data_IF_408288617810
#
_entry.id   IF_408288617810
#
_cell.length_a   1.000
_cell.length_b   1.000
_cell.length_c   1.000
_cell.angle_alpha   90.00
_cell.angle_beta   90.00
_cell.angle_gamma   90.00
#
_symmetry.space_group_name_H-M   'P 1'
#
loop_
_entity.id
_entity.type
_entity.pdbx_description
1 polymer ?
#
# COMPACT_ATOMS: atom_id res chain seq x y z
N UNK A 1 13.02 -4.47 5.14
CA UNK A 1 13.66 -2.52 4.77
C UNK A 1 13.78 -1.96 5.92
N UNK A 2 13.06 -1.51 6.73
CA UNK A 2 13.83 -0.28 8.12
C UNK A 2 14.94 -1.42 8.62
N UNK A 3 15.46 -2.45 9.09
CA UNK A 3 16.27 -2.73 10.02
C UNK A 3 17.20 -2.42 10.05
N UNK A 4 18.10 -2.39 9.09
CA UNK A 4 18.94 -1.05 8.90
C UNK A 4 19.39 0.27 8.84
N UNK A 5 18.44 0.72 8.94
CA UNK A 5 17.90 2.11 8.83
C UNK A 5 18.33 2.52 9.99
N UNK A 6 18.55 4.01 10.52
CA UNK A 6 19.04 4.35 12.13
C UNK A 6 17.27 4.95 11.97
N UNK A 7 16.58 4.41 13.46
CA UNK A 7 15.50 4.89 14.35
C UNK A 7 15.72 6.08 15.01
N UNK A 8 15.25 6.96 14.14
CA UNK A 8 14.77 8.92 14.54
C UNK A 8 13.79 9.11 15.53
N UNK A 9 12.25 8.21 15.39
CA UNK A 9 11.82 8.33 16.35
C UNK A 9 10.59 7.40 16.27
N UNK A 10 9.74 7.11 17.28
CA UNK A 10 8.24 6.72 17.21
C UNK A 10 7.55 7.02 17.96
N UNK A 11 5.93 7.05 17.38
CA UNK A 11 4.95 7.27 17.98
C UNK A 11 3.56 6.75 17.70
N UNK A 12 2.86 6.44 18.79
CA UNK A 12 1.40 6.03 18.46
C UNK A 12 0.65 7.01 18.06
N UNK A 13 -0.47 6.67 16.98
CA UNK A 13 -2.00 7.09 16.87
C UNK A 13 -2.74 6.62 17.36
N UNK A 14 -3.16 7.01 18.77
CA UNK A 14 -4.15 6.13 19.42
C UNK A 14 -5.22 6.95 19.01
N UNK A 15 -6.63 6.01 19.71
CA UNK A 15 -8.21 5.90 19.27
C UNK A 15 -8.41 6.18 18.03
N UNK A 16 -7.87 5.44 17.30
CA UNK A 16 -9.08 4.92 15.88
C UNK A 16 -10.06 3.83 16.04
N UNK A 17 -11.14 4.37 15.55
CA UNK A 17 -12.00 3.66 15.71
C UNK A 17 -11.91 1.93 15.73
N UNK A 18 -12.36 0.63 16.12
CA UNK A 18 -12.04 -0.88 15.27
C UNK A 18 -12.66 -0.89 14.33
N UNK A 19 -11.78 -0.87 12.77
CA UNK A 19 -12.13 -1.40 11.87
C UNK A 19 -11.66 -2.31 11.31
N UNK A 20 -12.29 -3.16 10.17
CA UNK A 20 -11.31 -3.81 8.91
C UNK A 20 -10.43 -3.38 8.47
N UNK A 21 -9.16 -4.33 8.41
CA UNK A 21 -7.81 -4.13 7.92
C UNK A 21 -8.33 -3.61 6.56
N UNK A 22 -7.61 -2.27 6.20
CA UNK A 22 -7.67 -1.41 4.42
C UNK A 22 -8.44 -0.17 4.84
N UNK A 23 -9.94 -0.34 5.97
CA UNK A 23 -10.81 0.40 6.13
C UNK A 23 -10.22 2.04 6.58
N UNK A 24 -9.31 1.88 7.94
CA UNK A 24 -8.76 3.28 8.09
C UNK A 24 -7.74 3.91 6.91
N UNK A 25 -8.12 5.17 6.98
CA UNK A 25 -7.63 5.49 6.02
C UNK A 25 -5.98 6.69 6.91
N UNK A 26 -5.02 6.54 6.75
CA UNK A 26 -3.75 7.36 7.87
C UNK A 26 -3.28 8.49 6.79
N UNK A 27 -3.30 9.25 6.69
CA UNK A 27 -2.18 10.29 5.90
C UNK A 27 -0.87 10.82 7.03
N UNK A 28 0.16 10.56 6.41
CA UNK A 28 1.59 10.68 7.03
C UNK A 28 2.15 11.52 6.14
N UNK A 29 2.70 13.05 6.97
CA UNK A 29 3.26 14.52 6.81
C UNK A 29 4.23 14.08 6.85
N UNK A 30 5.52 13.97 6.28
CA UNK A 30 7.22 14.75 6.78
C UNK A 30 7.32 16.37 5.96
N UNK A 31 8.01 17.06 7.34
CA UNK A 31 8.48 18.40 6.82
C UNK A 31 9.40 18.22 7.75
N UNK A 32 10.69 18.64 6.31
CA UNK A 32 11.73 19.21 7.60
C UNK A 32 11.89 20.94 7.15
N UNK A 33 12.30 21.03 8.01
CA UNK A 33 12.42 22.77 8.82
C UNK A 33 14.19 23.03 8.14
N UNK A 34 14.52 24.37 7.76
CA UNK A 34 15.26 24.96 7.57
C UNK A 34 16.51 25.15 8.70
N UNK A 35 16.28 24.41 9.57
CA UNK A 35 17.39 24.56 10.92
C UNK A 35 17.62 22.52 10.63
N UNK A 36 16.47 21.61 10.03
CA UNK A 36 16.93 20.51 9.79
C UNK A 36 16.20 19.86 10.90
N UNK A 37 15.20 20.23 11.38
CA UNK A 37 14.17 19.43 12.45
C UNK A 37 13.10 19.01 11.84
N UNK A 38 13.22 17.88 12.15
CA UNK A 38 11.94 16.72 11.46
C UNK A 38 10.26 16.79 11.90
N UNK A 39 9.64 17.19 11.66
CA UNK A 39 8.22 17.19 12.19
C UNK A 39 7.18 16.02 10.92
N UNK A 40 7.13 14.96 11.72
CA UNK A 40 6.20 13.51 11.60
C UNK A 40 5.06 14.02 12.08
N UNK A 41 3.59 13.64 11.44
CA UNK A 41 2.31 14.28 11.29
C UNK A 41 1.67 12.98 11.17
N UNK A 42 1.04 12.29 11.83
CA UNK A 42 0.26 11.14 11.25
C UNK A 42 -1.78 11.53 11.60
N UNK A 43 -2.12 11.76 10.65
CA UNK A 43 -3.91 11.83 10.38
C UNK A 43 -4.96 10.68 10.32
N UNK A 44 -5.65 10.32 10.90
CA UNK A 44 -6.71 9.68 10.61
C UNK A 44 -7.74 10.08 9.52
N UNK A 45 -8.36 10.30 8.32
CA UNK A 45 -8.70 10.76 7.59
C UNK A 45 -10.57 10.73 8.19
N UNK A 46 -10.61 9.65 8.71
CA UNK A 46 -11.99 9.30 8.56
C UNK A 46 -12.25 10.41 10.17
N UNK A 47 -11.62 10.10 11.66
CA UNK A 47 -11.86 10.91 12.74
C UNK A 47 -11.38 12.01 13.00
N UNK A 48 -10.46 12.63 11.87
CA UNK A 48 -9.58 13.81 11.97
C UNK A 48 -8.23 14.11 13.16
N UNK A 49 -8.54 13.00 13.89
CA UNK A 49 -7.62 12.60 14.97
C UNK A 49 -6.08 12.76 14.62
N UNK A 50 -5.25 13.75 14.82
CA UNK A 50 -3.77 13.14 14.46
C UNK A 50 -2.83 13.30 16.06
N UNK A 51 -1.96 13.08 15.65
CA UNK A 51 -0.59 12.91 16.39
C UNK A 51 0.46 13.33 15.78
N UNK A 52 1.27 13.75 16.59
CA UNK A 52 2.86 14.11 15.51
C UNK A 52 3.55 14.05 16.36
N UNK A 53 5.43 13.78 16.03
CA UNK A 53 6.46 13.80 16.43
C UNK A 53 7.27 15.23 16.01
N UNK A 54 8.24 15.70 17.11
CA UNK A 54 9.15 16.42 16.48
C UNK A 54 10.70 16.31 16.68
N UNK A 55 11.18 15.70 15.81
CA UNK A 55 13.23 15.00 16.06
C UNK A 55 14.23 15.82 15.32
N UNK A 56 14.44 16.85 16.92
CA UNK A 56 15.89 17.58 16.64
C UNK A 56 16.76 17.39 16.30
N UNK A 57 17.82 18.33 15.96
CA UNK A 57 19.43 17.99 14.72
C UNK A 57 20.01 17.44 15.84
N UNK A 58 19.66 17.55 17.53
CA UNK A 58 20.76 17.67 18.69
C UNK A 58 21.07 15.82 19.75
N UNK A 59 19.99 15.54 18.79
CA UNK A 59 20.41 13.58 19.30
C UNK A 59 21.08 13.17 17.89
N UNK A 60 22.08 13.03 18.11
CA UNK A 60 22.59 11.32 17.26
C UNK A 60 22.46 11.98 15.76
N UNK A 61 23.25 12.95 15.34
CA UNK A 61 23.74 13.16 14.28
C UNK A 61 24.51 12.04 13.96
N UNK A 62 24.78 11.53 12.44
CA UNK A 62 25.64 10.62 11.98
C UNK A 62 27.04 12.02 11.88
N UNK A 63 27.91 11.08 11.98
CA UNK A 63 29.01 12.37 11.68
C UNK A 63 29.39 11.75 10.12
N UNK A 64 30.46 12.66 9.63
CA UNK A 64 30.18 12.92 7.58
C UNK A 64 30.76 11.22 7.40
N UNK A 65 31.68 10.80 8.50
CA UNK A 65 32.50 8.92 8.38
C UNK A 65 31.30 7.82 8.01
N UNK A 66 30.46 8.37 9.22
CA UNK A 66 29.09 7.51 9.27
C UNK A 66 28.22 7.63 8.03
N UNK A 67 27.78 8.88 7.68
CA UNK A 67 27.29 8.93 6.53
C UNK A 67 27.57 8.37 5.04
N UNK A 68 29.18 8.65 5.04
CA UNK A 68 29.63 7.82 3.75
C UNK A 68 29.87 6.41 4.11
N UNK A 69 29.66 5.90 5.04
CA UNK A 69 29.91 4.51 5.10
C UNK A 69 28.79 4.15 4.85
N UNK A 70 27.28 5.04 5.66
CA UNK A 70 26.04 4.19 4.63
C UNK A 70 25.55 4.40 3.78
N UNK A 71 26.29 5.22 3.21
CA UNK A 71 25.82 5.87 1.33
C UNK A 71 26.69 4.24 0.64
N UNK A 72 28.05 4.16 1.03
CA UNK A 72 28.72 2.82 0.53
C UNK A 72 27.72 1.87 1.01
N UNK A 73 27.76 1.35 1.48
CA UNK A 73 26.66 0.01 1.58
C UNK A 73 26.01 0.01 1.31
N UNK A 74 24.66 1.49 1.04
CA UNK A 74 23.94 1.12 0.46
C UNK A 74 23.70 1.01 -0.95
N UNK A 75 25.09 1.26 -1.79
CA UNK A 75 25.37 1.00 -2.81
C UNK A 75 26.01 0.10 -2.92
N UNK A 76 26.59 -1.11 -1.99
CA UNK A 76 26.99 -2.32 -2.23
C UNK A 76 25.77 -2.97 -2.06
N UNK A 77 25.28 -2.71 -1.18
CA UNK A 77 23.59 -3.85 -1.43
C UNK A 77 22.71 -3.87 -1.96
N UNK A 78 22.96 -2.31 -2.76
CA UNK A 78 21.80 -2.16 -3.83
C UNK A 78 20.54 -3.01 -4.54
N UNK A 79 21.59 -3.98 -4.67
CA UNK A 79 20.76 -5.50 -5.56
C UNK A 79 20.06 -6.22 -4.98
N UNK A 80 20.29 -6.65 -3.72
CA UNK A 80 20.01 -7.08 -2.83
C UNK A 80 19.01 -7.05 -1.93
N UNK A 81 19.24 -5.68 -1.77
CA UNK A 81 18.13 -4.94 -0.86
C UNK A 81 16.65 -4.48 -1.80
N UNK A 82 17.35 -4.55 -3.43
CA UNK A 82 16.20 -4.15 -4.28
C UNK A 82 15.66 -5.89 -4.60
N UNK A 83 15.74 -7.16 -4.49
CA UNK A 83 15.34 -8.00 -4.79
C UNK A 83 14.36 -8.44 -3.41
N UNK A 84 15.00 -7.88 -2.09
CA UNK A 84 14.16 -7.96 -1.08
C UNK A 84 12.65 -7.09 -0.86
N UNK A 85 13.15 -6.28 -1.44
CA UNK A 85 12.30 -5.15 -1.76
C UNK A 85 11.14 -5.81 -2.58
N UNK A 86 11.49 -5.93 -4.04
CA UNK A 86 10.50 -6.48 -4.92
C UNK A 86 9.88 -7.33 -4.26
N UNK A 87 10.19 -8.62 -3.66
CA UNK A 87 9.46 -9.87 -3.05
C UNK A 87 8.48 -9.41 -1.86
N UNK A 88 8.85 -8.14 -0.78
CA UNK A 88 8.12 -7.58 -0.16
C UNK A 88 6.55 -6.92 -0.84
N UNK A 89 7.38 -6.10 -1.85
CA UNK A 89 6.20 -5.21 -2.76
C UNK A 89 5.37 -6.16 -3.22
N UNK A 90 5.66 -7.56 -3.56
CA UNK A 90 4.83 -8.69 -4.17
C UNK A 90 3.70 -9.16 -3.39
N UNK A 91 4.68 -9.03 -2.33
CA UNK A 91 3.52 -9.49 -0.94
C UNK A 91 2.41 -9.01 -0.36
N UNK A 92 2.79 -7.52 -0.41
CA UNK A 92 2.08 -6.50 0.20
C UNK A 92 0.99 -6.55 -1.14
N UNK A 93 1.34 -6.24 -2.79
CA UNK A 93 0.46 -6.35 -3.48
C UNK A 93 -0.29 -7.54 -3.32
N UNK A 94 -0.25 -8.56 -3.32
CA UNK A 94 -1.44 -9.58 -3.69
C UNK A 94 -2.40 -9.46 -1.39
N UNK A 95 -1.42 -8.93 -0.60
CA UNK A 95 -2.47 -8.77 0.62
C UNK A 95 -3.25 -7.69 0.78
N UNK A 96 -2.90 -6.31 -0.22
CA UNK A 96 -3.35 -5.40 -0.43
C UNK A 96 -4.84 -5.66 -1.33
N UNK A 97 -4.78 -6.84 -2.40
CA UNK A 97 -5.49 -6.67 -3.28
C UNK A 97 -6.61 -7.32 -2.19
N UNK A 98 -6.60 -8.85 -1.44
CA UNK A 98 -7.00 -9.89 -1.05
C UNK A 98 -7.87 -8.97 0.06
N UNK A 99 -7.19 -8.28 0.59
CA UNK A 99 -7.84 -7.33 1.66
C UNK A 99 -9.17 -6.30 0.93
N UNK A 100 -8.77 -5.36 0.15
CA UNK A 100 -9.67 -4.58 -0.62
C UNK A 100 -11.32 -5.53 -1.16
N UNK A 101 -10.97 -6.34 -1.93
CA UNK A 101 -11.61 -7.78 -2.62
C UNK A 101 -12.72 -8.03 -1.51
N UNK A 102 -12.27 -8.49 0.11
CA UNK A 102 -13.01 -9.18 1.16
C UNK A 102 -13.73 -7.71 1.83
N UNK A 103 -13.30 -6.57 1.60
CA UNK A 103 -14.08 -5.42 2.02
C UNK A 103 -14.96 -4.79 1.23
N UNK A 104 -14.74 -5.21 -0.43
CA UNK A 104 -15.99 -4.37 -1.52
C UNK A 104 -17.00 -5.66 -1.52
N UNK A 105 -16.88 -7.06 -1.04
CA UNK A 105 -17.55 -7.80 -1.26
C UNK A 105 -18.95 -8.23 0.18
N UNK A 106 -18.22 -7.59 1.10
CA UNK A 106 -18.90 -7.83 2.49
C UNK A 106 -19.33 -6.40 3.11
N UNK A 107 -19.20 -5.13 1.83
CA UNK A 107 -19.57 -3.81 2.13
C UNK A 107 -20.99 -3.75 1.41
N UNK A 108 -22.13 -3.33 1.41
CA UNK A 108 -23.40 -3.54 1.27
C UNK A 108 -23.55 -2.31 0.36
N UNK A 109 -23.01 -0.88 0.19
CA UNK A 109 -23.12 -0.23 -0.57
C UNK A 109 -21.85 -0.08 -1.73
N UNK A 110 -20.98 -1.34 -1.98
CA UNK A 110 -19.96 -1.73 -2.55
C UNK A 110 -20.73 -2.55 -3.97
N UNK A 111 -19.89 -3.97 -3.59
CA UNK A 111 -20.57 -4.54 -4.35
C UNK A 111 -20.83 -5.89 -3.50
N UNK A 112 -21.42 -6.30 -2.47
CA UNK A 112 -21.95 -7.02 -2.05
C UNK A 112 -23.67 -7.48 -2.48
N UNK A 113 -24.22 -6.29 -2.20
CA UNK A 113 -25.79 -6.07 -3.05
C UNK A 113 -25.20 -6.58 -4.70
N UNK A 114 -24.54 -5.98 -5.15
CA UNK A 114 -24.53 -6.92 -7.02
C UNK A 114 -24.05 -7.73 -7.27
N UNK A 115 -23.74 -8.56 -5.95
CA UNK A 115 -23.04 -9.49 -6.79
C UNK A 115 -23.91 -10.96 -6.38
N UNK A 116 -24.20 -11.56 -7.01
CA UNK A 116 -25.32 -13.28 -6.95
C UNK A 116 -24.83 -13.86 -5.96
N UNK A 117 -25.48 -14.63 -5.21
CA UNK A 117 -24.96 -15.39 -4.38
C UNK A 117 -23.57 -17.26 -4.89
N UNK A 118 -23.94 -17.07 -5.99
CA UNK A 118 -22.76 -17.77 -6.42
C UNK A 118 -21.27 -17.22 -6.91
N UNK A 119 -21.75 -16.07 -7.49
CA UNK A 119 -20.92 -15.11 -7.90
C UNK A 119 -19.80 -14.85 -6.14
N UNK A 120 -20.66 -14.31 -4.82
CA UNK A 120 -20.15 -13.76 -3.77
C UNK A 120 -19.69 -15.01 -3.31
N UNK A 121 -20.03 -16.43 -3.40
CA UNK A 121 -19.36 -17.30 -2.50
C UNK A 121 -18.01 -17.50 -3.36
N UNK A 122 -17.91 -17.25 -4.82
CA UNK A 122 -16.64 -17.82 -5.64
C UNK A 122 -15.40 -16.90 -5.26
N UNK A 123 -15.62 -15.55 -4.65
CA UNK A 123 -14.72 -14.52 -4.73
C UNK A 123 -14.61 -14.47 -3.13
N UNK A 124 -15.26 -15.17 -2.24
CA UNK A 124 -15.00 -15.19 -0.91
C UNK A 124 -14.21 -16.48 -0.79
N UNK A 125 -14.59 -17.49 -1.33
CA UNK A 125 -13.33 -18.29 -1.21
C UNK A 125 -11.94 -18.54 -1.86
N UNK A 126 -12.17 -17.75 -2.95
CA UNK A 126 -10.88 -17.37 -3.54
C UNK A 126 -9.70 -16.39 -2.58
N UNK A 127 -10.67 -15.36 -1.71
CA UNK A 127 -9.96 -14.30 -0.96
C UNK A 127 -9.60 -15.13 0.26
N UNK A 128 -10.34 -16.11 1.06
CA UNK A 128 -10.29 -16.86 2.12
C UNK A 128 -8.78 -17.85 2.01
N UNK A 129 -8.64 -18.51 0.76
CA UNK A 129 -7.67 -19.39 0.04
C UNK A 129 -6.17 -18.89 0.57
N UNK A 130 -6.54 -17.65 -0.67
CA UNK A 130 -5.18 -16.36 -0.46
C UNK A 130 -5.05 -15.93 0.79
N UNK A 131 -5.87 -15.50 1.90
CA UNK A 131 -5.52 -14.88 3.11
C UNK A 131 -4.52 -16.17 3.78
N UNK A 132 -5.25 -17.61 3.55
CA UNK A 132 -4.45 -18.70 4.16
C UNK A 132 -2.88 -18.97 4.07
N UNK A 133 -2.94 -18.57 2.84
CA UNK A 133 -1.84 -19.42 1.79
C UNK A 133 -1.09 -17.95 2.12
N UNK A 134 -1.50 -16.86 2.04
CA UNK A 134 0.09 -15.71 2.76
C UNK A 134 0.22 -16.27 4.37
N UNK A 135 -0.61 -16.54 5.03
CA UNK A 135 -0.24 -16.79 6.61
C UNK A 135 0.82 -17.60 6.83
N UNK A 136 0.68 -19.19 5.80
CA UNK A 136 1.15 -20.18 5.71
C UNK A 136 2.49 -20.50 4.87
N UNK A 137 2.77 -19.48 4.00
CA UNK A 137 3.97 -18.44 3.00
C UNK A 137 4.58 -17.70 3.22
N UNK A 138 4.60 -16.87 4.14
CA UNK A 138 5.24 -16.00 4.69
C UNK A 138 6.72 -15.93 4.29
N UNK A 139 7.24 -16.45 3.70
CA UNK A 139 8.73 -16.32 3.12
C UNK A 139 8.75 -16.69 2.04
N UNK A 140 7.59 -17.50 1.07
CA UNK A 140 7.34 -17.56 -0.51
C UNK A 140 8.52 -16.30 -1.16
N UNK A 141 8.47 -16.88 -2.30
CA UNK A 141 9.43 -16.09 -3.27
C UNK A 141 8.22 -15.24 -4.13
N UNK A 142 9.32 -14.09 -4.69
CA UNK A 142 8.39 -13.11 -5.47
C UNK A 142 7.21 -13.69 -6.69
N UNK A 143 7.86 -14.69 -7.28
CA UNK A 143 6.71 -15.11 -8.02
C UNK A 143 5.69 -15.96 -7.58
N UNK A 144 6.00 -16.62 -6.49
CA UNK A 144 4.71 -17.25 -5.93
C UNK A 144 3.60 -16.39 -5.40
N UNK A 145 4.13 -15.23 -5.04
CA UNK A 145 3.24 -14.03 -4.66
C UNK A 145 2.41 -13.41 -5.71
N UNK A 146 3.39 -13.20 -7.09
CA UNK A 146 2.67 -12.87 -8.12
C UNK A 146 1.81 -13.74 -9.18
N UNK A 147 2.28 -14.98 -8.76
CA UNK A 147 1.66 -16.30 -9.35
C UNK A 147 0.27 -16.57 -8.27
N UNK A 148 -0.28 -16.15 -7.13
CA UNK A 148 -0.85 -16.27 -6.35
C UNK A 148 -2.02 -15.37 -6.40
N UNK A 149 -1.43 -13.94 -6.84
CA UNK A 149 -2.08 -12.76 -7.33
C UNK A 149 -3.12 -12.66 -8.41
N UNK A 150 -2.26 -13.44 -9.35
CA UNK A 150 -2.50 -13.96 -10.92
C UNK A 150 -3.95 -14.99 -10.62
N UNK A 151 -3.64 -15.70 -9.91
CA UNK A 151 -4.87 -16.79 -9.53
C UNK A 151 -6.19 -16.38 -9.17
N UNK A 152 -5.99 -15.54 -7.52
CA UNK A 152 -7.36 -14.69 -7.18
C UNK A 152 -7.81 -13.66 -8.04
N UNK A 153 -6.85 -13.07 -8.85
CA UNK A 153 -7.47 -11.92 -9.92
C UNK A 153 -8.12 -13.06 -10.87
N UNK A 154 -7.71 -14.12 -11.62
CA UNK A 154 -8.47 -14.74 -12.38
C UNK A 154 -10.14 -14.98 -12.43
N UNK A 155 -10.08 -15.45 -10.95
CA UNK A 155 -11.21 -15.49 -10.38
C UNK A 155 -12.36 -14.61 -10.39
N UNK A 156 -11.65 -13.32 -9.79
CA UNK A 156 -12.13 -11.94 -9.20
C UNK A 156 -12.63 -11.29 -10.50
N UNK A 157 -12.10 -10.47 -11.31
CA UNK A 157 -11.72 -9.78 -12.13
C UNK A 157 -13.12 -10.33 -13.32
N UNK A 158 -13.30 -11.44 -13.51
CA UNK A 158 -14.40 -11.74 -14.62
C UNK A 158 -16.13 -11.36 -13.65
N UNK A 159 -16.04 -11.65 -12.50
CA UNK A 159 -17.32 -11.55 -11.65
C UNK A 159 -17.25 -9.95 -11.53
N UNK A 160 -16.47 -9.10 -11.06
CA UNK A 160 -16.16 -7.64 -11.21
C UNK A 160 -17.00 -6.99 -12.15
N UNK A 161 -15.90 -7.52 -13.69
CA UNK A 161 -16.25 -6.93 -14.64
C UNK A 161 -17.97 -7.50 -14.92
N UNK A 162 -18.56 -8.53 -14.95
CA UNK A 162 -20.02 -8.62 -14.98
C UNK A 162 -21.09 -7.61 -13.93
N UNK A 163 -20.51 -7.73 -13.04
CA UNK A 163 -21.17 -6.62 -12.03
C UNK A 163 -21.26 -5.75 -12.82
N UNK A 164 -19.94 -4.88 -12.93
CA UNK A 164 -20.06 -3.32 -13.37
C UNK A 164 -20.93 -3.33 -14.53
N UNK A 165 -20.57 -4.28 -15.83
CA UNK A 165 -21.79 -4.26 -17.17
C UNK A 165 -23.32 -4.27 -16.38
N UNK A 166 -23.95 -5.11 -15.81
CA UNK A 166 -25.13 -5.49 -15.24
C UNK A 166 -25.66 -4.30 -14.43
N UNK A 167 -24.58 -3.40 -13.57
CA UNK A 167 -25.10 -2.47 -12.93
C UNK A 167 -24.91 -0.73 -13.61
N UNK A 168 -24.96 -1.08 -14.73
CA UNK A 168 -24.97 0.26 -16.26
C UNK A 168 -23.89 1.04 -15.52
N UNK A 169 -22.93 0.90 -14.77
CA UNK A 169 -21.10 1.23 -14.92
C UNK A 169 -20.81 0.98 -15.82
N UNK A 170 -20.52 1.41 -17.57
CA UNK A 170 -19.73 1.34 -18.47
C UNK A 170 -17.99 1.48 -17.99
N UNK A 171 -17.42 1.08 -18.67
CA UNK A 171 -15.80 1.77 -18.58
C UNK A 171 -15.66 2.80 -19.47
N UNK A 172 -16.12 3.97 -18.58
CA UNK A 172 -16.08 5.47 -18.76
C UNK A 172 -15.48 5.95 -17.89
N UNK A 173 -14.69 6.37 -17.22
CA UNK A 173 -13.89 6.99 -16.17
C UNK A 173 -12.45 6.88 -16.20
N UNK A 174 -11.28 6.38 -16.49
CA UNK A 174 -9.58 6.35 -16.27
C UNK A 174 -8.96 6.42 -17.86
N UNK A 175 -9.05 7.33 -18.33
CA UNK A 175 -8.03 7.81 -19.39
C UNK A 175 -8.23 9.04 -20.09
N UNK A 176 -8.43 9.88 -19.70
CA UNK A 176 -7.70 11.43 -20.47
C UNK A 176 -7.43 12.38 -19.34
N UNK A 177 -6.59 12.53 -18.83
CA UNK A 177 -6.04 13.82 -18.63
C UNK A 177 -4.33 14.00 -18.74
N UNK A 178 -4.17 13.77 -20.11
CA UNK A 178 -2.94 13.86 -20.89
C UNK A 178 -3.50 14.83 -21.12
N UNK A 179 -3.08 16.54 -20.31
CA UNK A 179 -2.81 17.67 -20.76
C UNK A 179 -1.26 17.77 -21.82
N UNK A 180 -1.60 17.71 -22.79
CA UNK A 180 -0.71 18.56 -24.43
C UNK A 180 0.25 18.94 -23.45
N UNK A 181 1.48 19.02 -24.12
CA UNK A 181 2.59 19.30 -23.83
C UNK A 181 2.89 19.49 -25.31
N UNK A 182 2.24 20.66 -25.89
CA UNK A 182 2.46 21.36 -27.13
C UNK A 182 2.45 22.60 -26.92
N UNK A 183 3.24 23.47 -26.68
CA UNK A 183 3.37 24.59 -26.95
C UNK A 183 5.03 25.30 -27.10
N UNK A 184 5.69 24.32 -28.77
CA UNK A 184 6.78 24.99 -29.43
C UNK A 184 6.42 26.02 -29.68
N UNK A 185 7.62 27.57 -29.80
CA UNK A 185 8.15 27.86 -30.22
C UNK A 185 8.56 29.46 -29.99
N UNK A 186 9.61 29.44 -29.82
CA UNK A 186 10.69 30.70 -30.39
C UNK A 186 11.06 32.31 -29.42
N UNK A 187 12.17 32.20 -28.87
CA UNK A 187 13.07 32.59 -28.88
C UNK A 187 13.84 32.83 -27.36
#
# INVERSE_FOLDING_TARGET
>A
MTKDCRLLGNFDLTGIPPAPRGTPQIEVTFEVDANGILNVKAEDKGTGKSEKITITNDKGRLSQEEIERMVREAEEFAEEDKKVKEKIDARNSLETYVYNMKNQINDKDKLADKLESDEKEKVETAVKEALEWLDDNQNAEKEDFEEKLKEVEAVCNPIITAVYQRSGGGPGGAASNEEEDDSHDEL
#
